data_IF_236037910561
#
_entry.id   IF_236037910561
#
_cell.length_a   1.000
_cell.length_b   1.000
_cell.length_c   1.000
_cell.angle_alpha   90.00
_cell.angle_beta   90.00
_cell.angle_gamma   90.00
#
_symmetry.space_group_name_H-M   'P 1'
#
loop_
_entity.id
_entity.type
_entity.pdbx_description
1 polymer ?
#
# COMPACT_ATOMS: atom_id res chain seq x y z
N UNK A 1 12.56 12.27 12.57
CA UNK A 1 12.61 10.60 12.20
C UNK A 1 13.44 10.28 13.24
N UNK A 2 12.55 9.34 14.24
CA UNK A 2 13.04 8.33 15.44
C UNK A 2 12.43 7.40 15.07
N UNK A 3 12.31 6.53 14.62
CA UNK A 3 11.57 5.62 13.64
C UNK A 3 11.90 4.33 14.14
N UNK A 4 11.12 3.52 14.14
CA UNK A 4 11.89 2.14 14.60
C UNK A 4 12.61 1.27 13.74
N UNK A 5 13.47 0.68 13.88
CA UNK A 5 14.35 -0.22 12.56
C UNK A 5 13.42 -1.55 12.51
N UNK A 6 13.82 -2.09 11.02
CA UNK A 6 13.23 -3.13 10.53
C UNK A 6 14.31 -4.04 9.44
N UNK A 7 14.67 -5.32 9.72
CA UNK A 7 15.17 -6.27 8.55
C UNK A 7 14.23 -5.79 7.25
N UNK A 8 15.38 -5.48 6.16
CA UNK A 8 14.43 -5.33 4.99
C UNK A 8 14.86 -6.78 3.90
N UNK A 9 14.20 -7.41 3.00
CA UNK A 9 14.45 -8.87 2.57
C UNK A 9 14.99 -8.29 1.17
N UNK A 10 15.52 -8.58 0.84
CA UNK A 10 16.40 -8.46 -0.33
C UNK A 10 15.97 -9.54 -1.50
N UNK A 11 16.67 -9.43 -2.45
CA UNK A 11 16.60 -10.16 -3.67
C UNK A 11 15.10 -9.60 -4.86
N UNK A 12 14.04 -9.01 -4.32
CA UNK A 12 13.55 -8.23 -5.39
C UNK A 12 13.90 -7.79 -7.34
N UNK A 13 13.93 -8.22 -8.08
CA UNK A 13 14.14 -8.03 -9.21
C UNK A 13 13.00 -6.95 -9.90
N UNK A 14 13.87 -5.91 -10.75
CA UNK A 14 12.82 -4.70 -11.62
C UNK A 14 12.02 -5.84 -12.24
N UNK A 15 10.80 -4.52 -12.85
CA UNK A 15 9.84 -4.48 -14.03
C UNK A 15 10.18 -4.23 -14.96
N UNK A 16 9.95 -4.72 -16.28
CA UNK A 16 10.38 -4.33 -17.65
C UNK A 16 9.41 -3.13 -17.84
N UNK A 17 8.28 -3.20 -17.36
CA UNK A 17 7.27 -2.37 -17.47
C UNK A 17 6.45 -1.83 -16.37
N UNK A 18 5.85 -0.33 -16.74
CA UNK A 18 5.12 0.58 -15.63
C UNK A 18 3.58 0.04 -15.70
N UNK A 19 2.94 0.27 -14.48
CA UNK A 19 1.35 -0.20 -14.85
C UNK A 19 0.70 1.44 -14.02
N UNK A 20 0.65 2.33 -15.28
CA UNK A 20 -0.40 3.47 -14.83
C UNK A 20 -1.73 3.23 -14.65
N UNK A 21 -2.71 2.20 -15.64
CA UNK A 21 -3.75 2.12 -15.02
C UNK A 21 -3.68 0.92 -14.13
N UNK A 22 -2.95 0.16 -13.23
CA UNK A 22 -3.29 -0.37 -11.96
C UNK A 22 -3.07 0.59 -11.25
N UNK A 23 -2.01 1.68 -11.23
CA UNK A 23 -1.42 2.66 -10.76
C UNK A 23 -2.84 3.76 -10.04
N UNK A 24 -3.63 3.85 -10.93
CA UNK A 24 -5.15 4.51 -11.14
C UNK A 24 -5.79 3.70 -10.32
N UNK A 25 -6.06 2.76 -10.41
CA UNK A 25 -7.19 2.01 -9.54
C UNK A 25 -6.79 1.65 -8.42
N UNK A 26 -5.13 1.22 -7.64
CA UNK A 26 -4.68 0.41 -6.80
C UNK A 26 -4.29 1.82 -5.65
N UNK A 27 -4.22 2.89 -5.92
CA UNK A 27 -3.78 4.06 -5.36
C UNK A 27 -4.87 4.53 -4.67
N UNK A 28 -5.01 4.35 -3.41
CA UNK A 28 -6.17 5.26 -2.50
C UNK A 28 -5.75 6.81 -2.93
N UNK A 29 -6.94 7.90 -2.88
CA UNK A 29 -7.09 9.04 -2.90
C UNK A 29 -7.26 9.62 -1.73
N UNK A 30 -6.76 10.90 -1.73
CA UNK A 30 -6.85 11.08 -0.46
C UNK A 30 -8.62 11.77 0.53
N UNK A 31 -9.30 11.84 -0.76
CA UNK A 31 -10.69 11.87 -0.22
C UNK A 31 -11.62 10.58 -0.45
N UNK A 32 -11.21 9.26 -0.39
CA UNK A 32 -11.89 8.19 0.25
C UNK A 32 -12.00 8.04 1.35
N UNK A 33 -13.27 7.96 1.51
CA UNK A 33 -14.11 7.30 2.56
C UNK A 33 -13.63 6.11 3.46
N UNK A 34 -13.60 6.03 4.58
CA UNK A 34 -13.12 5.31 5.59
C UNK A 34 -13.10 3.10 4.71
N UNK A 35 -14.51 3.33 4.47
CA UNK A 35 -14.79 1.48 3.69
C UNK A 35 -14.06 1.75 2.38
N UNK A 36 -13.62 2.77 1.72
CA UNK A 36 -12.74 2.68 0.50
C UNK A 36 -11.58 2.01 0.99
N UNK A 37 -10.64 3.19 1.46
CA UNK A 37 -9.23 2.92 2.10
C UNK A 37 -9.05 1.13 2.99
N UNK A 38 -10.30 0.94 3.44
CA UNK A 38 -10.28 -0.16 4.04
C UNK A 38 -10.36 -1.52 3.19
N UNK A 39 -10.98 -0.96 1.89
CA UNK A 39 -10.93 -1.92 0.91
C UNK A 39 -10.19 -2.00 0.08
N UNK A 40 -9.46 -0.74 -0.35
CA UNK A 40 -8.10 -0.51 -1.20
C UNK A 40 -6.90 -1.49 -0.38
N UNK A 41 -6.72 -1.57 1.04
CA UNK A 41 -5.98 -2.42 1.55
C UNK A 41 -6.07 -4.03 1.46
N UNK A 42 -7.53 -3.68 2.21
CA UNK A 42 -7.70 -5.59 1.84
C UNK A 42 -7.32 -6.23 0.53
N UNK A 43 -7.54 -5.53 -0.54
CA UNK A 43 -7.33 -6.06 -1.71
C UNK A 43 -5.32 -6.00 -2.19
N UNK A 44 -4.99 -5.59 -1.33
CA UNK A 44 -3.16 -6.01 -1.27
C UNK A 44 -3.24 -6.73 -0.16
N UNK A 45 -4.20 -7.28 0.88
CA UNK A 45 -3.72 -8.41 1.38
C UNK A 45 -3.39 -8.06 2.87
N UNK A 46 -3.66 -6.61 3.38
CA UNK A 46 -3.69 -5.84 4.16
C UNK A 46 -4.55 -6.14 5.23
N UNK A 47 -4.67 -5.88 6.67
CA UNK A 47 -5.70 -5.79 7.23
C UNK A 47 -6.29 -3.90 7.87
N UNK A 48 -7.31 -4.25 8.91
CA UNK A 48 -7.73 -3.11 9.09
C UNK A 48 -6.31 -2.31 10.00
N UNK A 49 -5.94 -3.77 11.17
CA UNK A 49 -4.77 -2.61 11.80
C UNK A 49 -3.45 -2.02 10.72
N UNK A 50 -3.06 -2.68 9.91
CA UNK A 50 -2.05 -2.42 9.21
C UNK A 50 -2.30 -1.32 8.34
N UNK A 51 -3.36 -0.88 7.91
CA UNK A 51 -4.22 0.30 7.40
C UNK A 51 -3.55 1.51 7.89
N UNK A 52 -4.48 1.52 9.50
CA UNK A 52 -4.17 2.64 10.81
C UNK A 52 -2.76 2.29 10.88
N UNK A 53 -1.99 1.54 10.66
CA UNK A 53 -0.32 2.29 11.36
C UNK A 53 0.17 2.57 10.04
N UNK A 54 -0.18 2.43 8.91
CA UNK A 54 0.74 2.99 7.69
C UNK A 54 -0.24 4.15 7.24
N UNK A 55 -1.05 4.69 7.81
CA UNK A 55 -1.68 5.87 7.83
C UNK A 55 -0.74 7.60 7.83
#
# INVERSE_FOLDING_TARGET
LRGPTWSVPLGRRDSLVANQAGANTDLPAPFFSLAQITQAFSDKGLSLTDMVALS
#
